data_IF_454862818216
#
_entry.id   IF_454862818216
#
_cell.length_a   1.000
_cell.length_b   1.000
_cell.length_c   1.000
_cell.angle_alpha   90.00
_cell.angle_beta   90.00
_cell.angle_gamma   90.00
#
_symmetry.space_group_name_H-M   'P 1'
#
loop_
_entity.id
_entity.type
_entity.pdbx_description
1 polymer ?
#
# COMPACT_ATOMS: atom_id res chain seq x y z
N UNK A 1 2.39 -23.16 7.41
CA UNK A 1 2.46 -22.45 6.63
C UNK A 1 2.35 -23.86 4.95
N UNK A 2 1.37 -23.20 3.81
CA UNK A 2 1.23 -24.37 2.70
C UNK A 2 2.41 -24.67 1.97
N UNK A 3 3.31 -24.94 2.18
CA UNK A 3 4.86 -25.67 1.43
C UNK A 3 5.35 -25.94 2.92
N UNK A 4 6.29 -27.24 2.33
CA UNK A 4 7.00 -27.76 3.09
C UNK A 4 8.61 -27.82 3.32
N UNK A 5 8.83 -26.77 2.45
CA UNK A 5 10.53 -26.28 2.24
C UNK A 5 9.94 -24.79 2.97
N UNK A 6 11.28 -24.34 3.91
CA UNK A 6 11.18 -22.93 3.96
C UNK A 6 11.46 -21.78 3.14
N UNK A 7 10.34 -21.02 3.49
CA UNK A 7 10.14 -19.76 3.08
C UNK A 7 10.11 -18.39 3.30
N UNK A 8 10.92 -17.47 2.72
CA UNK A 8 11.12 -16.01 2.90
C UNK A 8 10.02 -15.04 2.80
N UNK A 9 9.03 -14.80 3.45
CA UNK A 9 8.56 -13.98 2.88
C UNK A 9 9.07 -12.09 3.11
N UNK A 10 9.27 -11.68 1.75
CA UNK A 10 9.94 -10.20 1.82
C UNK A 10 8.98 -9.54 1.92
N UNK A 11 9.84 -8.21 2.28
CA UNK A 11 8.66 -6.72 2.03
C UNK A 11 9.37 -5.75 1.47
N UNK A 12 8.75 -4.78 0.51
CA UNK A 12 8.54 -3.93 0.03
C UNK A 12 8.25 -2.68 0.81
N UNK A 13 8.37 -2.35 2.31
CA UNK A 13 7.80 -1.51 2.99
C UNK A 13 8.39 -0.63 3.65
N UNK A 14 10.10 -1.09 3.44
CA UNK A 14 11.58 -0.20 3.41
C UNK A 14 11.76 0.79 2.21
N UNK A 15 11.39 -0.05 1.05
CA UNK A 15 11.44 0.91 -0.20
C UNK A 15 10.44 2.02 -0.30
N UNK A 16 9.16 1.78 0.03
CA UNK A 16 8.21 2.85 0.06
C UNK A 16 8.50 4.10 1.01
N UNK A 17 8.59 3.26 2.58
CA UNK A 17 9.00 4.42 3.33
C UNK A 17 10.01 5.46 3.02
N UNK A 18 11.79 4.31 2.47
CA UNK A 18 12.43 5.61 1.86
C UNK A 18 11.75 6.57 1.03
N UNK A 19 11.45 6.17 -0.19
CA UNK A 19 11.32 6.93 -1.27
C UNK A 19 9.87 8.31 -0.73
N UNK A 20 9.13 7.54 0.44
CA UNK A 20 7.73 8.74 0.60
C UNK A 20 8.31 9.30 2.06
N UNK A 21 9.25 9.30 2.76
CA UNK A 21 9.92 9.63 3.79
C UNK A 21 10.53 11.11 3.17
N UNK A 22 11.21 11.44 2.55
CA UNK A 22 11.47 13.03 1.52
C UNK A 22 10.12 13.77 1.52
N UNK A 23 8.99 13.35 1.84
CA UNK A 23 7.81 14.38 2.04
C UNK A 23 7.69 15.07 2.96
N UNK A 24 6.93 16.31 2.99
CA UNK A 24 7.10 16.88 4.24
C UNK A 24 5.49 16.72 4.83
N UNK A 25 5.41 15.36 4.78
CA UNK A 25 3.72 15.29 5.82
C UNK A 25 3.48 15.75 7.40
N UNK A 26 2.30 16.37 7.46
CA UNK A 26 1.92 16.92 8.57
C UNK A 26 1.10 15.40 9.17
N UNK A 27 1.46 14.97 10.30
CA UNK A 27 0.78 13.63 11.28
C UNK A 27 -0.50 14.03 11.71
N UNK A 28 -0.74 15.55 11.46
CA UNK A 28 -2.41 15.96 11.69
C UNK A 28 -3.19 16.10 10.69
N UNK A 29 -2.42 15.85 9.28
CA UNK A 29 -3.37 15.97 8.08
C UNK A 29 -3.58 15.56 6.99
N UNK A 30 -2.61 14.28 7.65
CA UNK A 30 -1.92 13.13 6.71
C UNK A 30 -2.26 11.54 7.48
N UNK A 31 -3.26 10.72 6.86
CA UNK A 31 -3.12 9.57 7.53
C UNK A 31 -2.92 8.62 6.37
N UNK A 32 -2.60 6.85 7.14
CA UNK A 32 -2.09 5.97 6.45
C UNK A 32 -3.45 5.46 6.24
N UNK A 33 -4.24 4.34 5.26
CA UNK A 33 -5.58 4.07 5.13
C UNK A 33 -5.05 2.43 5.06
N UNK A 34 -5.29 1.91 5.78
CA UNK A 34 -5.62 0.35 4.94
C UNK A 34 -7.55 -0.30 4.81
N UNK A 35 -7.33 -0.55 3.38
CA UNK A 35 -8.68 -0.85 2.96
C UNK A 35 -9.27 -1.81 3.36
N UNK A 36 -8.69 -2.83 4.03
CA UNK A 36 -9.34 -4.29 4.63
C UNK A 36 -8.34 -4.54 6.10
N UNK A 37 -8.67 -5.01 6.95
CA UNK A 37 -8.24 -5.20 8.63
C UNK A 37 -7.26 -6.39 7.79
N UNK A 38 -7.19 -7.54 6.95
CA UNK A 38 -6.05 -8.17 6.57
C UNK A 38 -4.91 -7.24 6.75
N UNK A 39 -4.68 -6.18 6.45
CA UNK A 39 -3.77 -5.23 5.73
C UNK A 39 -3.54 -4.21 7.18
N UNK A 40 -4.23 -4.62 8.09
CA UNK A 40 -4.06 -3.44 9.39
C UNK A 40 -2.71 -3.27 9.35
N UNK A 41 -1.80 -4.72 9.98
CA UNK A 41 -0.60 -5.00 10.73
C UNK A 41 0.41 -4.23 9.99
N UNK A 42 0.54 -4.62 8.47
CA UNK A 42 1.33 -3.90 7.49
C UNK A 42 0.91 -2.83 7.11
N UNK A 43 -0.14 -2.04 7.38
CA UNK A 43 -0.25 -0.41 6.90
C UNK A 43 0.10 0.32 8.26
N UNK A 44 -0.34 -0.40 9.64
CA UNK A 44 0.46 0.13 10.80
C UNK A 44 1.82 0.35 11.29
N UNK A 45 2.87 -0.89 10.27
CA UNK A 45 4.15 -0.59 10.39
C UNK A 45 4.76 0.15 9.59
N UNK A 46 3.81 0.59 8.66
CA UNK A 46 4.27 1.42 7.38
C UNK A 46 3.93 2.77 7.75
N UNK A 47 3.23 2.83 8.92
CA UNK A 47 2.80 4.95 9.43
C UNK A 47 3.42 4.76 10.40
N UNK A 48 4.27 3.67 11.20
CA UNK A 48 5.40 4.09 11.76
C UNK A 48 6.36 4.84 11.63
N UNK A 49 6.72 3.45 10.01
CA UNK A 49 7.93 4.62 9.60
C UNK A 49 7.95 5.67 8.78
N UNK A 50 7.14 6.42 8.70
CA UNK A 50 6.65 7.69 8.28
C UNK A 50 6.15 8.85 9.29
N UNK A 51 5.86 8.27 10.86
CA UNK A 51 5.47 9.14 11.79
C UNK A 51 4.01 9.42 11.65
N UNK A 52 3.02 8.61 10.81
CA UNK A 52 1.86 9.08 10.57
C UNK A 52 0.79 8.12 11.28
N UNK A 53 -0.50 8.56 11.46
CA UNK A 53 -1.54 7.64 11.98
C UNK A 53 -2.30 6.80 10.91
N UNK A 54 -2.75 5.58 11.11
CA UNK A 54 -3.33 4.80 10.62
C UNK A 54 -4.79 4.52 10.58
N UNK A 55 -5.67 4.78 9.28
CA UNK A 55 -6.84 4.20 9.80
C UNK A 55 -7.20 3.12 9.09
N UNK A 56 -7.78 2.25 9.21
CA UNK A 56 -8.18 0.63 9.34
C UNK A 56 -9.09 0.54 8.86
N UNK A 57 -9.77 0.28 7.45
CA UNK A 57 -11.02 -0.33 7.26
C UNK A 57 -11.56 -1.85 7.45
N UNK A 58 -12.97 -2.12 8.38
CA UNK A 58 -13.10 -3.20 8.34
C UNK A 58 -14.38 -3.43 7.57
N UNK A 59 -13.38 -4.16 5.96
CA UNK A 59 -14.44 -4.58 5.04
C UNK A 59 -15.81 -5.48 5.14
N UNK A 60 -16.74 -5.18 5.22
CA UNK A 60 -17.74 -6.50 5.49
C UNK A 60 -18.17 -6.64 4.40
N UNK A 61 -18.14 -7.82 3.04
CA UNK A 61 -18.49 -8.34 2.45
C UNK A 61 -19.72 -8.83 2.23
N UNK A 62 -20.85 -7.78 1.95
CA UNK A 62 -22.57 -8.41 1.51
C UNK A 62 -22.87 -9.10 0.68
N UNK A 63 -22.21 -8.86 -0.48
CA UNK A 63 -22.36 -10.04 -1.43
C UNK A 63 -21.06 -9.21 -2.05
N UNK A 64 -20.89 -10.75 -3.56
CA UNK A 64 -20.08 -10.52 -4.93
C UNK A 64 -19.93 -9.39 -5.07
N UNK A 65 -20.58 -8.55 -5.17
CA UNK A 65 -20.39 -6.96 -5.61
C UNK A 65 -20.98 -5.98 -4.81
N UNK A 66 -21.57 -6.01 -3.70
CA UNK A 66 -21.49 -5.17 -2.72
C UNK A 66 -20.79 -5.57 -1.22
N UNK A 67 -19.87 -3.77 -0.96
CA UNK A 67 -18.98 -3.67 0.12
C UNK A 67 -19.42 -2.38 0.95
N UNK A 68 -19.83 -2.84 2.30
CA UNK A 68 -20.25 -1.47 3.02
C UNK A 68 -18.86 -1.20 3.95
N UNK A 69 -18.36 -0.24 3.56
CA UNK A 69 -16.74 0.26 4.43
C UNK A 69 -17.92 0.81 5.52
N UNK A 70 -17.63 0.78 6.79
CA UNK A 70 -18.78 1.25 7.72
C UNK A 70 -18.39 2.60 8.12
N UNK A 71 -19.15 3.23 8.55
CA UNK A 71 -19.17 4.37 9.72
C UNK A 71 -18.09 4.43 10.69
N UNK A 72 -17.36 3.74 11.25
CA UNK A 72 -16.11 3.47 12.03
C UNK A 72 -15.12 4.18 10.93
N UNK A 73 -15.01 3.79 9.78
CA UNK A 73 -13.79 4.36 8.80
C UNK A 73 -14.16 5.91 9.02
N UNK A 74 -15.09 5.66 8.29
CA UNK A 74 -15.93 7.78 8.35
C UNK A 74 -15.23 8.44 9.58
N UNK A 75 -15.54 8.30 10.76
CA UNK A 75 -15.04 9.01 12.35
C UNK A 75 -13.48 9.12 12.03
N UNK A 76 -12.85 7.71 11.76
CA UNK A 76 -11.38 7.69 11.72
C UNK A 76 -10.39 8.72 11.03
N UNK A 77 -11.18 9.16 9.77
CA UNK A 77 -10.98 9.93 9.02
C UNK A 77 -11.13 11.69 9.00
N UNK A 78 -11.91 12.32 9.82
CA UNK A 78 -12.59 13.52 10.35
C UNK A 78 -11.23 14.10 10.75
N UNK A 79 -10.70 15.59 10.08
CA UNK A 79 -9.79 15.98 9.72
C UNK A 79 -8.86 15.61 9.41
N UNK A 80 -8.49 14.79 8.67
CA UNK A 80 -7.77 14.87 7.52
C UNK A 80 -7.32 15.39 6.18
N UNK A 81 -6.68 15.37 5.70
CA UNK A 81 -6.72 16.10 3.80
C UNK A 81 -6.06 15.26 3.11
N UNK A 82 -5.10 14.99 3.24
CA UNK A 82 -4.38 13.90 2.77
C UNK A 82 -4.38 12.17 3.06
N UNK A 83 -4.52 11.32 2.58
CA UNK A 83 -4.88 10.03 2.38
C UNK A 83 -3.92 8.94 2.07
N UNK A 84 -3.01 7.94 2.16
CA UNK A 84 -1.92 7.18 1.60
C UNK A 84 -2.12 5.80 1.50
N UNK A 85 -2.98 5.20 0.97
CA UNK A 85 -3.91 4.09 0.90
C UNK A 85 -2.51 2.71 0.61
N UNK A 86 -2.29 2.26 1.51
CA UNK A 86 -1.52 1.30 1.28
C UNK A 86 -2.08 -0.61 1.32
N UNK A 87 -1.71 -0.70 0.54
CA UNK A 87 -2.02 -2.55 0.25
C UNK A 87 -1.10 -3.31 -0.84
N UNK A 88 -1.44 -4.35 -0.67
CA UNK A 88 0.31 -5.54 -0.67
C UNK A 88 -0.56 -5.30 -2.59
N UNK A 89 -1.72 -5.42 -3.67
CA UNK A 89 -1.52 -5.53 -4.71
C UNK A 89 -2.69 -4.45 -5.11
N UNK A 90 -2.97 -4.50 -5.98
CA UNK A 90 -4.52 -3.40 -6.49
C UNK A 90 -4.35 -4.17 -8.40
N UNK A 91 -5.42 -5.45 -8.78
CA UNK A 91 -5.57 -6.11 -9.59
C UNK A 91 -6.50 -5.12 -10.53
N UNK A 92 -7.70 -5.77 -10.21
CA UNK A 92 -8.93 -4.62 -10.83
C UNK A 92 -9.19 -3.42 -11.06
N UNK A 93 -8.53 -2.64 -9.48
CA UNK A 93 -9.20 -1.38 -9.21
C UNK A 93 -10.39 -1.38 -8.53
N UNK A 94 -11.38 -2.38 -8.00
CA UNK A 94 -12.14 -1.84 -7.71
C UNK A 94 -12.40 -1.67 -6.14
N UNK A 95 -11.43 -2.34 -5.24
CA UNK A 95 -11.56 -1.72 -4.20
C UNK A 95 -10.63 -0.56 -3.95
N UNK A 96 -9.88 0.03 -4.65
CA UNK A 96 -9.30 1.20 -4.69
C UNK A 96 -10.46 2.44 -5.33
N UNK A 97 -11.40 1.91 -6.01
CA UNK A 97 -12.71 2.65 -6.48
C UNK A 97 -13.33 2.90 -5.56
N UNK A 98 -13.65 1.99 -4.57
CA UNK A 98 -14.82 2.60 -3.98
C UNK A 98 -13.91 2.91 -2.49
N UNK A 99 -12.94 2.35 -1.81
CA UNK A 99 -12.11 3.13 -0.93
C UNK A 99 -11.74 4.65 -1.08
N UNK A 100 -11.28 5.19 -2.41
CA UNK A 100 -10.75 6.60 -3.03
C UNK A 100 -12.38 7.17 -2.36
N UNK A 101 -13.69 6.86 -3.42
CA UNK A 101 -14.76 7.06 -3.40
C UNK A 101 -15.23 7.40 -1.85
N UNK A 102 -14.97 6.82 -1.00
CA UNK A 102 -15.40 7.10 0.55
C UNK A 102 -14.36 8.03 0.92
N UNK A 103 -12.91 7.74 0.94
CA UNK A 103 -11.89 8.75 1.59
C UNK A 103 -12.11 10.11 0.83
N UNK A 104 -12.86 10.78 -0.39
CA UNK A 104 -13.40 11.51 -0.46
C UNK A 104 -14.96 12.11 0.24
N UNK A 105 -15.89 11.33 0.02
CA UNK A 105 -16.54 11.59 0.97
C UNK A 105 -16.10 11.98 2.41
N UNK A 106 -15.52 11.36 2.99
CA UNK A 106 -15.05 11.73 4.48
C UNK A 106 -13.79 13.20 4.60
N UNK A 107 -13.97 13.92 3.33
CA UNK A 107 -13.13 15.11 3.23
C UNK A 107 -11.57 15.11 3.10
N UNK A 108 -11.23 13.89 2.41
CA UNK A 108 -9.48 13.66 1.30
C UNK A 108 -9.71 14.57 0.40
N UNK A 109 -8.79 14.81 0.29
CA UNK A 109 -8.59 15.98 -0.86
C UNK A 109 -7.23 15.44 -1.64
N UNK A 110 -6.64 14.52 -0.88
CA UNK A 110 -5.52 14.36 -1.71
C UNK A 110 -5.16 12.95 -1.38
N UNK A 111 -5.13 11.64 -2.35
CA UNK A 111 -4.51 10.16 -2.03
C UNK A 111 -3.39 9.96 -2.64
N UNK A 112 -2.66 9.27 -2.13
CA UNK A 112 -1.49 8.96 -2.81
C UNK A 112 -2.11 7.00 -3.05
N UNK A 113 -2.03 6.24 -4.20
CA UNK A 113 -1.35 4.77 -3.74
C UNK A 113 -0.51 4.38 -3.45
N UNK A 114 -0.18 3.31 -2.51
CA UNK A 114 0.86 2.57 -2.47
C UNK A 114 0.58 0.84 -2.31
N UNK A 115 1.17 0.13 -3.43
CA UNK A 115 0.70 -1.23 -3.42
C UNK A 115 2.19 -1.72 -4.07
N UNK A 116 2.17 -3.37 -3.17
CA UNK A 116 3.77 -3.77 -3.99
C UNK A 116 3.49 -4.97 -4.94
N UNK A 117 2.19 -5.32 -5.77
CA UNK A 117 1.72 -5.63 -6.57
C UNK A 117 1.12 -5.16 -7.72
N UNK A 118 1.35 -3.83 -8.69
CA UNK A 118 0.31 -3.34 -9.40
C UNK A 118 0.28 -4.09 -10.75
N UNK A 119 -0.45 -5.39 -10.41
CA UNK A 119 -0.94 -5.94 -11.68
C UNK A 119 -2.22 -5.28 -12.61
N UNK A 120 -2.65 -4.17 -12.19
CA UNK A 120 -3.61 -3.53 -12.79
C UNK A 120 -4.30 -3.85 -14.05
N UNK A 121 -5.07 -4.93 -14.05
CA UNK A 121 -5.95 -5.51 -14.70
C UNK A 121 -7.09 -5.62 -15.60
N UNK A 122 -7.11 -5.44 -16.86
CA UNK A 122 -8.52 -4.64 -17.43
C UNK A 122 -8.72 -2.53 -17.34
N UNK A 123 -9.77 -2.27 -16.76
CA UNK A 123 -10.16 -0.88 -16.05
C UNK A 123 -9.41 -0.72 -15.28
N UNK A 124 -8.55 -1.16 -14.40
CA UNK A 124 -7.89 -0.86 -13.20
C UNK A 124 -7.07 1.17 -13.47
N UNK A 125 -6.03 0.83 -14.19
CA UNK A 125 -5.80 1.95 -14.60
C UNK A 125 -6.91 3.10 -14.95
N UNK A 126 -7.72 2.42 -15.89
CA UNK A 126 -8.58 4.14 -16.44
C UNK A 126 -9.23 4.65 -15.03
N UNK A 127 -9.96 3.71 -14.08
CA UNK A 127 -10.87 3.86 -13.11
C UNK A 127 -10.00 4.43 -11.90
N UNK A 128 -8.54 4.43 -11.78
CA UNK A 128 -7.61 5.29 -10.80
C UNK A 128 -7.23 6.72 -11.67
N UNK A 129 -6.79 6.73 -13.10
CA UNK A 129 -7.20 7.68 -13.61
C UNK A 129 -8.42 8.64 -13.63
N UNK A 130 -9.29 8.30 -13.57
CA UNK A 130 -10.73 9.25 -13.49
C UNK A 130 -11.25 9.77 -12.04
N UNK A 131 -10.19 9.33 -10.85
CA UNK A 131 -10.57 10.07 -10.01
C UNK A 131 -8.93 11.07 -9.31
N UNK A 132 -9.31 12.11 -9.29
CA UNK A 132 -8.50 13.62 -9.22
C UNK A 132 -8.27 13.67 -8.43
N UNK A 133 -8.46 13.02 -7.07
CA UNK A 133 -7.70 13.32 -5.98
C UNK A 133 -6.67 12.14 -6.01
N UNK A 134 -6.58 11.27 -6.48
CA UNK A 134 -5.67 10.01 -6.56
C UNK A 134 -4.42 10.98 -7.51
N UNK A 135 -3.40 11.90 -6.56
CA UNK A 135 -2.70 12.49 -7.30
C UNK A 135 -1.30 11.44 -7.08
N UNK A 136 -0.85 10.24 -7.24
CA UNK A 136 0.31 9.46 -6.93
C UNK A 136 -0.04 8.19 -6.63
N UNK A 137 0.87 7.60 -7.56
CA UNK A 137 0.46 6.02 -7.58
C UNK A 137 2.17 5.62 -7.22
N UNK A 138 2.08 4.43 -6.31
CA UNK A 138 3.73 3.78 -6.19
C UNK A 138 3.20 2.84 -6.26
N UNK A 139 4.00 1.85 -6.73
CA UNK A 139 4.45 0.40 -7.22
C UNK A 139 5.31 -0.14 -6.81
N UNK A 140 5.91 -1.72 -7.00
CA UNK A 140 6.94 -1.63 -7.25
C UNK A 140 7.33 -2.55 -8.55
N UNK A 141 8.59 -2.94 -9.09
CA UNK A 141 8.70 -3.81 -10.61
C UNK A 141 8.55 -5.51 -10.38
N UNK A 142 8.16 -5.90 -8.96
CA UNK A 142 7.42 -6.90 -8.90
C UNK A 142 6.81 -7.91 -10.11
N UNK A 143 5.83 -7.24 -10.49
CA UNK A 143 5.21 -7.21 -12.00
C UNK A 143 5.51 -6.02 -12.93
N UNK A 144 6.14 -6.48 -13.67
CA UNK A 144 6.62 -6.06 -15.27
C UNK A 144 5.30 -5.46 -16.03
N UNK A 145 5.73 -3.73 -16.06
CA UNK A 145 4.47 -2.89 -16.56
C UNK A 145 5.27 -2.59 -17.61
N UNK A 146 4.75 -2.82 -19.35
CA UNK A 146 5.15 -2.43 -20.10
C UNK A 146 4.87 -0.43 -20.31
N UNK A 147 5.35 0.03 -20.98
CA UNK A 147 5.83 1.82 -20.78
C UNK A 147 4.25 2.48 -21.23
N UNK A 148 3.12 1.40 -21.82
CA UNK A 148 2.17 2.08 -22.39
C UNK A 148 1.08 2.39 -20.70
N UNK A 149 1.62 1.46 -19.90
CA UNK A 149 0.26 1.57 -18.61
C UNK A 149 1.20 2.23 -17.49
N UNK A 150 2.03 3.45 -18.16
CA UNK A 150 2.57 4.11 -16.74
C UNK A 150 1.62 5.11 -16.90
N UNK A 151 0.86 5.74 -16.08
CA UNK A 151 0.87 7.07 -15.63
C UNK A 151 1.06 7.89 -15.53
N UNK A 152 0.88 9.52 -15.79
CA UNK A 152 1.59 10.21 -15.63
C UNK A 152 2.17 10.82 -14.22
N UNK A 153 1.56 9.69 -13.66
CA UNK A 153 1.45 10.37 -11.83
C UNK A 153 1.62 8.75 -11.06
N UNK A 154 2.27 7.82 -11.89
CA UNK A 154 3.16 6.69 -11.44
C UNK A 154 4.63 5.93 -11.67
N UNK A 155 4.81 6.38 -10.10
CA UNK A 155 6.29 5.71 -9.72
C UNK A 155 6.61 4.19 -9.58
N UNK A 156 7.04 3.62 -10.17
CA UNK A 156 7.36 2.50 -10.40
C UNK A 156 9.11 2.16 -9.44
N UNK A 157 8.98 1.37 -7.99
CA UNK A 157 10.18 1.58 -7.76
C UNK A 157 10.82 0.26 -7.53
N UNK A 158 12.61 0.01 -7.73
CA UNK A 158 12.53 -1.17 -7.59
C UNK A 158 12.81 -1.75 -6.42
N UNK A 159 12.24 -3.39 -6.52
CA UNK A 159 12.76 -4.31 -5.14
C UNK A 159 13.83 -5.14 -5.46
N UNK A 160 14.74 -4.82 -6.82
CA UNK A 160 15.83 -5.62 -7.27
C UNK A 160 17.09 -5.68 -5.84
N UNK A 161 17.18 -4.70 -4.83
CA UNK A 161 17.68 -4.84 -4.18
C UNK A 161 17.43 -5.43 -2.62
N UNK A 162 16.16 -5.43 -2.23
CA UNK A 162 15.87 -6.26 -1.12
C UNK A 162 15.79 -7.98 -2.42
N UNK A 163 15.65 -8.43 -3.01
CA UNK A 163 15.90 -9.43 -3.41
C UNK A 163 17.37 -9.99 -3.62
N UNK A 164 17.96 -9.16 -3.68
CA UNK A 164 19.78 -9.43 -4.24
C UNK A 164 20.30 -9.54 -2.99
N UNK A 165 19.81 -8.92 -1.98
CA UNK A 165 20.13 -9.00 -0.48
C UNK A 165 19.98 -10.14 0.27
N UNK A 166 18.50 -10.49 -0.22
CA UNK A 166 18.00 -11.94 0.74
C UNK A 166 18.64 -13.18 0.26
N UNK A 167 19.05 -13.11 -1.52
CA UNK A 167 19.94 -14.18 -1.80
C UNK A 167 21.00 -14.26 -1.30
N UNK A 168 22.11 -12.88 -1.11
CA UNK A 168 23.32 -12.56 -0.50
C UNK A 168 23.21 -13.31 0.94
N UNK A 169 22.35 -12.72 1.91
CA UNK A 169 22.27 -13.21 3.18
C UNK A 169 21.69 -14.80 3.24
N UNK A 170 21.06 -15.67 2.20
CA UNK A 170 20.77 -16.85 2.12
C UNK A 170 22.27 -17.39 1.72
N UNK A 171 22.77 -16.96 0.50
CA UNK A 171 23.66 -17.57 0.29
C UNK A 171 25.24 -18.12 1.26
N UNK A 172 25.22 -16.68 1.92
CA UNK A 172 26.32 -16.34 3.24
C UNK A 172 25.93 -17.28 4.14
N UNK A 173 24.17 -17.54 4.40
CA UNK A 173 23.66 -17.83 5.90
C UNK A 173 23.84 -17.41 6.84
N UNK A 174 23.04 -16.03 6.36
CA UNK A 174 23.20 -14.33 7.44
C UNK A 174 21.74 -14.20 7.39
N UNK A 175 21.48 -13.87 8.65
CA UNK A 175 19.97 -13.26 8.55
C UNK A 175 19.45 -12.14 7.66
N UNK A 176 18.12 -12.59 7.43
CA UNK A 176 17.66 -12.01 6.74
C UNK A 176 16.48 -10.74 7.47
N UNK A 177 16.62 -10.62 8.71
CA UNK A 177 15.74 -10.07 9.31
C UNK A 177 15.36 -8.69 9.02
N UNK A 178 16.10 -8.03 8.71
CA UNK A 178 15.72 -6.35 8.26
C UNK A 178 14.88 -6.81 6.99
N UNK A 179 14.89 -7.42 5.98
CA UNK A 179 14.14 -7.38 4.82
C UNK A 179 12.58 -8.74 5.17
N UNK A 180 12.73 -9.03 5.99
CA UNK A 180 11.68 -9.77 6.57
C UNK A 180 10.10 -9.20 6.93
N UNK A 181 9.59 -9.51 6.26
CA UNK A 181 7.79 -9.08 6.57
C UNK A 181 7.38 -9.02 7.54
N UNK A 182 7.50 -9.47 8.32
CA UNK A 182 7.54 -9.49 10.48
C UNK A 182 8.34 -8.86 10.86
N UNK A 183 9.39 -8.93 10.26
CA UNK A 183 10.76 -8.19 11.26
C UNK A 183 9.82 -6.40 11.28
N UNK A 184 10.08 -6.23 13.03
CA UNK A 184 9.86 -4.96 13.51
C UNK A 184 11.66 -4.34 13.51
N UNK A 185 11.87 -3.90 12.85
CA UNK A 185 13.69 -3.78 12.78
C UNK A 185 14.63 -3.20 13.27
N UNK A 186 14.27 -3.80 14.89
CA UNK A 186 15.20 -3.91 16.07
C UNK A 186 15.51 -5.23 16.58
N UNK A 187 16.36 -6.01 15.77
CA UNK A 187 17.10 -6.96 16.01
C UNK A 187 18.66 -7.32 15.90
#
# INVERSE_FOLDING_TARGET
GFFSVPTDPLTARTVFATHMRARDYDPKTTVVVAPDAGQAKPAARFARDLGLPVAVGNKTRLSDTQVEIEDTLSRQLRGFETAIVYEDEIATGGTITEVSQMLIRSGIHQISLVCTHGLFLGKALARIQAISEITEVITTDTVALPPEKYLPNMTVLSVGEVFGEAIRCNYFRQSIGALFSFGDGDE
#
